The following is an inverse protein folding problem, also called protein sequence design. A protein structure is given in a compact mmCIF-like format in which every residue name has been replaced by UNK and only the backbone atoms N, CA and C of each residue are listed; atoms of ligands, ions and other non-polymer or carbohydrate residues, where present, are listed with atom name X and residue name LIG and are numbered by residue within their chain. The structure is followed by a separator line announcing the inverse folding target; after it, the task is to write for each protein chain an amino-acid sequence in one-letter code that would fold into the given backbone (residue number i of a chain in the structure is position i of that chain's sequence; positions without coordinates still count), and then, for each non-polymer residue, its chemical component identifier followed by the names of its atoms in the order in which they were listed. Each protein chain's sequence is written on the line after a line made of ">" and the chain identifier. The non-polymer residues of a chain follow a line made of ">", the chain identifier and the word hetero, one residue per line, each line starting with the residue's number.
data_IF_362455600158
#
_entry.id   IF_362455600158
#
_cell.length_a   1.000
_cell.length_b   1.000
_cell.length_c   1.000
_cell.angle_alpha   90.00
_cell.angle_beta   90.00
_cell.angle_gamma   90.00
#
_symmetry.space_group_name_H-M   'P 1'
#
loop_
_entity.id
_entity.type
_entity.pdbx_description
1 polymer ?
#
# COMPACT_ATOMS: atom_id res chain seq x y z
N UNK A 1 -1.71 9.20 -4.93
CA UNK A 1 -1.93 7.84 -4.37
C UNK A 1 -3.53 8.22 -3.85
N UNK A 2 -4.38 6.79 -4.14
CA UNK A 2 -5.61 7.32 -3.06
C UNK A 2 -5.54 6.13 -2.06
N UNK A 3 -6.48 6.08 -1.08
CA UNK A 3 -6.21 4.95 0.34
C UNK A 3 -7.50 5.16 0.77
N UNK A 4 -8.84 4.19 0.78
CA UNK A 4 -9.92 3.82 1.78
C UNK A 4 -9.82 4.67 3.17
N UNK A 5 -8.39 4.18 3.63
CA UNK A 5 -8.41 3.96 5.13
C UNK A 5 -9.18 3.25 5.69
N UNK A 6 -8.96 2.93 6.72
CA UNK A 6 -9.66 2.25 7.65
C UNK A 6 -11.23 2.49 8.34
N UNK A 7 -11.54 1.73 8.59
CA UNK A 7 -13.59 1.91 9.43
C UNK A 7 -13.08 2.72 10.65
N UNK A 8 -11.95 2.92 11.81
CA UNK A 8 -11.90 3.66 12.85
C UNK A 8 -11.69 5.15 12.39
N UNK A 9 -10.30 5.17 11.34
CA UNK A 9 -9.98 6.25 11.02
C UNK A 9 -10.82 7.15 10.97
N UNK A 10 -11.82 6.41 9.52
CA UNK A 10 -12.77 7.51 8.91
C UNK A 10 -13.95 7.85 9.72
N UNK A 11 -14.50 6.81 10.96
CA UNK A 11 -15.42 7.35 11.53
C UNK A 11 -15.16 7.86 13.26
N UNK A 12 -13.92 7.43 13.89
CA UNK A 12 -13.71 7.94 14.67
C UNK A 12 -12.49 9.10 14.56
N UNK A 13 -12.02 9.38 13.68
CA UNK A 13 -10.35 10.32 13.53
C UNK A 13 -10.89 11.07 12.50
N UNK A 14 -11.87 11.02 11.63
CA UNK A 14 -12.49 11.84 10.59
C UNK A 14 -13.80 12.52 11.02
N UNK A 15 -14.53 12.11 11.81
CA UNK A 15 -16.21 12.03 11.92
C UNK A 15 -16.53 11.62 10.53
N UNK A 16 -16.77 10.97 9.89
CA UNK A 16 -16.73 10.19 8.40
C UNK A 16 -17.95 9.33 8.27
N UNK A 17 -18.91 9.09 7.31
CA UNK A 17 -19.55 7.97 7.25
C UNK A 17 -18.28 6.73 6.64
N UNK A 18 -18.27 5.59 6.89
CA UNK A 18 -17.78 4.60 6.81
C UNK A 18 -18.74 3.91 5.94
N UNK A 19 -18.93 3.54 4.13
CA UNK A 19 -20.02 2.70 3.92
C UNK A 19 -19.75 2.19 2.74
N UNK A 20 -18.96 0.93 2.20
CA UNK A 20 -19.17 0.39 0.99
C UNK A 20 -17.94 0.95 0.30
N UNK A 21 -16.99 0.57 0.85
CA UNK A 21 -15.25 1.62 0.45
C UNK A 21 -14.76 1.49 -0.66
N UNK A 22 -14.86 -0.06 -1.48
CA UNK A 22 -14.90 -0.20 -3.00
C UNK A 22 -15.41 0.17 -3.68
N UNK A 23 -16.74 0.98 -3.80
CA UNK A 23 -17.72 1.01 -4.41
C UNK A 23 -17.64 2.80 -4.61
N UNK A 24 -17.08 3.35 -2.95
CA UNK A 24 -16.81 4.96 -2.90
C UNK A 24 -15.36 5.21 -3.48
N UNK A 25 -14.75 3.73 -3.56
CA UNK A 25 -13.05 4.09 -4.31
C UNK A 25 -13.02 4.17 -5.44
N UNK A 26 -14.27 2.79 -6.26
CA UNK A 26 -14.34 3.06 -7.53
C UNK A 26 -14.99 3.89 -8.15
N UNK A 27 -15.95 4.68 -7.57
CA UNK A 27 -16.38 6.38 -7.98
C UNK A 27 -15.57 7.26 -7.85
N UNK A 28 -15.14 6.95 -6.30
CA UNK A 28 -13.34 8.42 -6.69
C UNK A 28 -12.94 8.26 -7.79
N UNK A 29 -12.17 7.36 -8.35
CA UNK A 29 -11.30 6.94 -9.18
C UNK A 29 -12.10 7.70 -10.56
N UNK A 30 -13.23 6.96 -10.75
CA UNK A 30 -14.17 7.71 -11.83
C UNK A 30 -14.64 9.44 -12.19
N UNK A 31 -14.78 9.88 -10.88
CA UNK A 31 -14.88 11.16 -10.56
C UNK A 31 -13.53 11.91 -11.08
N UNK A 32 -12.36 11.35 -10.43
CA UNK A 32 -11.33 12.03 -10.69
C UNK A 32 -11.07 12.19 -11.87
N UNK A 33 -11.23 10.74 -12.73
CA UNK A 33 -10.75 10.90 -14.11
C UNK A 33 -11.69 11.46 -15.40
N UNK A 34 -12.77 11.73 -14.79
CA UNK A 34 -13.80 12.68 -15.20
C UNK A 34 -13.18 14.03 -15.25
N UNK A 35 -12.96 14.69 -14.40
CA UNK A 35 -12.33 16.13 -13.53
C UNK A 35 -11.17 16.25 -14.93
N UNK A 36 -10.24 15.25 -14.92
CA UNK A 36 -9.32 15.50 -15.99
C UNK A 36 -9.44 15.17 -17.29
N UNK A 37 -10.88 14.75 -17.30
CA UNK A 37 -10.91 14.43 -19.26
C UNK A 37 -11.48 15.65 -19.13
N UNK A 38 -11.86 16.92 -18.20
CA UNK A 38 -12.59 18.03 -18.45
C UNK A 38 -11.69 18.98 -18.44
N UNK A 39 -10.28 19.12 -17.98
CA UNK A 39 -9.27 19.74 -18.32
C UNK A 39 -8.53 19.84 -19.31
N UNK A 40 -8.37 18.25 -19.77
CA UNK A 40 -7.86 18.36 -20.96
C UNK A 40 -8.92 18.88 -22.08
N UNK A 41 -9.81 19.79 -22.25
CA UNK A 41 -10.74 19.97 -22.82
C UNK A 41 -11.46 19.09 -23.83
N UNK A 42 -11.78 17.68 -23.21
CA UNK A 42 -12.20 16.73 -24.25
C UNK A 42 -13.68 16.57 -24.51
N UNK A 43 -14.02 17.29 -22.91
CA UNK A 43 -15.61 17.13 -22.46
C UNK A 43 -15.83 18.21 -21.56
N UNK A 44 -17.29 18.32 -21.51
CA UNK A 44 -17.70 18.80 -20.41
C UNK A 44 -17.90 18.37 -18.93
N UNK A 45 -17.95 18.80 -17.91
CA UNK A 45 -17.69 18.17 -16.69
C UNK A 45 -19.09 18.08 -16.37
N UNK A 46 -19.34 16.77 -16.70
CA UNK A 46 -20.97 16.11 -16.19
C UNK A 46 -20.71 15.03 -15.47
N UNK A 47 -20.13 14.32 -14.44
CA UNK A 47 -20.22 13.33 -13.51
C UNK A 47 -21.10 13.15 -12.22
N UNK A 48 -22.23 12.48 -12.50
CA UNK A 48 -23.12 11.83 -11.83
C UNK A 48 -23.28 10.28 -11.27
N UNK A 49 -23.10 10.32 -9.99
CA UNK A 49 -22.68 9.06 -9.24
C UNK A 49 -23.28 8.77 -8.17
N UNK A 50 -23.15 8.09 -7.58
CA UNK A 50 -23.99 7.36 -6.11
C UNK A 50 -23.62 8.25 -4.87
N UNK A 51 -21.79 8.05 -4.85
CA UNK A 51 -21.50 9.31 -3.67
C UNK A 51 -21.04 10.95 -4.35
N UNK A 52 -20.83 11.23 -5.46
CA UNK A 52 -20.04 12.45 -5.81
C UNK A 52 -21.29 12.60 -6.82
N UNK A 53 -21.26 13.89 -7.12
CA UNK A 53 -21.80 14.41 -8.33
C UNK A 53 -20.76 16.23 -8.67
N UNK A 54 -20.20 16.28 -9.74
CA UNK A 54 -19.51 17.12 -10.36
C UNK A 54 -19.61 17.68 -11.35
N UNK A 55 -20.46 19.01 -11.49
CA UNK A 55 -21.41 19.46 -12.82
C UNK A 55 -20.64 20.89 -12.85
N UNK A 56 -19.66 20.90 -11.78
CA UNK A 56 -19.58 22.82 -12.46
C UNK A 56 -18.17 22.91 -12.37
N UNK A 57 -17.67 23.15 -13.47
CA UNK A 57 -16.12 23.54 -14.20
C UNK A 57 -15.98 25.14 -14.38
N UNK A 58 -15.92 26.19 -13.76
CA UNK A 58 -15.57 27.37 -14.33
C UNK A 58 -14.36 27.78 -15.24
N UNK A 59 -14.36 28.66 -15.99
CA UNK A 59 -12.98 28.62 -15.81
C UNK A 59 -11.61 29.37 -15.15
N UNK A 60 -11.92 29.94 -13.75
CA UNK A 60 -11.41 29.93 -12.98
C UNK A 60 -10.75 29.03 -12.35
N UNK A 61 -11.29 27.90 -11.87
CA UNK A 61 -10.77 26.54 -12.15
C UNK A 61 -10.51 25.27 -13.08
N UNK A 62 -10.56 25.91 -14.11
CA UNK A 62 -9.99 25.20 -15.14
C UNK A 62 -8.71 25.53 -15.64
N UNK A 63 -7.29 24.47 -15.19
CA UNK A 63 -5.80 24.57 -15.44
C UNK A 63 -5.74 24.97 -16.80
N UNK A 64 -7.24 23.91 -17.78
CA UNK A 64 -6.47 23.64 -19.02
C UNK A 64 -5.74 22.52 -19.36
N UNK A 65 -5.54 21.75 -20.43
CA UNK A 65 -4.67 20.55 -20.71
C UNK A 65 -3.19 20.67 -19.77
N UNK A 66 -2.77 19.31 -19.28
CA UNK A 66 -1.43 19.30 -19.03
C UNK A 66 -0.54 18.80 -20.39
N UNK A 67 0.39 19.40 -20.62
CA UNK A 67 0.96 18.91 -21.29
C UNK A 67 1.96 17.41 -21.04
N UNK A 68 1.63 16.88 -20.32
CA UNK A 68 2.56 15.38 -19.94
C UNK A 68 1.59 14.72 -19.48
N UNK A 69 0.07 15.03 -20.30
CA UNK A 69 -1.21 14.42 -19.89
C UNK A 69 -1.72 14.05 -18.50
N UNK A 70 -3.41 13.47 -18.23
CA UNK A 70 -3.56 13.55 -16.75
C UNK A 70 -2.40 12.85 -16.54
N UNK A 71 -1.99 12.75 -15.14
CA UNK A 71 -1.96 12.07 -13.73
C UNK A 71 -1.83 10.69 -13.20
N UNK A 72 -1.34 9.54 -13.61
CA UNK A 72 -2.07 8.36 -13.26
C UNK A 72 -2.35 8.48 -11.95
N UNK A 73 -3.75 7.55 -11.46
CA UNK A 73 -4.23 7.67 -10.73
C UNK A 73 -3.63 6.12 -10.16
N UNK A 74 -3.13 6.13 -8.48
CA UNK A 74 -2.73 4.76 -7.78
C UNK A 74 -3.23 4.95 -6.81
N UNK A 75 -3.76 3.05 -6.33
CA UNK A 75 -4.84 3.29 -5.79
C UNK A 75 -4.05 2.33 -4.43
N UNK A 76 -3.85 2.24 -3.39
CA UNK A 76 -3.31 1.59 -2.11
C UNK A 76 -4.40 0.74 -1.34
N UNK A 77 -4.30 -0.57 -1.47
CA UNK A 77 -5.02 -1.53 -0.76
C UNK A 77 -3.93 -2.84 -0.35
N UNK A 78 -4.42 -4.11 0.32
CA UNK A 78 -4.24 -4.90 0.78
C UNK A 78 -5.46 -6.02 0.30
N UNK A 79 -6.34 -6.33 0.97
CA UNK A 79 -7.49 -6.71 0.74
C UNK A 79 -7.83 -6.93 -0.70
N UNK A 80 -8.83 -8.31 -1.04
CA UNK A 80 -8.66 -8.84 -2.17
C UNK A 80 -9.41 -8.14 -2.91
N UNK A 81 -10.94 -7.35 -2.32
CA UNK A 81 -11.92 -6.54 -2.86
C UNK A 81 -11.45 -5.63 -3.21
N UNK A 82 -10.80 -4.76 -2.44
CA UNK A 82 -10.22 -3.26 -2.86
C UNK A 82 -8.79 -3.62 -4.05
N UNK A 83 -7.91 -4.69 -3.85
CA UNK A 83 -6.98 -4.87 -4.77
C UNK A 83 -7.40 -4.68 -6.25
N UNK A 84 -8.65 -6.05 -6.45
CA UNK A 84 -9.65 -6.25 -7.98
C UNK A 84 -9.99 -4.66 -8.16
N UNK A 85 -10.68 -4.31 -7.14
CA UNK A 85 -11.34 -2.90 -7.87
C UNK A 85 -10.11 -1.94 -8.24
N UNK A 86 -8.49 -1.50 -7.44
CA UNK A 86 -8.08 -1.09 -7.75
C UNK A 86 -7.26 -1.50 -9.36
N UNK A 87 -7.76 -2.63 -9.66
CA UNK A 87 -7.22 -2.91 -11.10
C UNK A 87 -7.99 -3.21 -11.78
N UNK A 88 -9.27 -2.81 -11.95
CA UNK A 88 -10.98 -2.35 -12.43
C UNK A 88 -10.43 -1.64 -13.05
N UNK A 89 -10.16 -0.32 -11.95
CA UNK A 89 -10.53 1.30 -12.25
C UNK A 89 -9.32 2.51 -12.18
N UNK A 90 -7.76 2.15 -11.64
CA UNK A 90 -7.06 2.82 -11.49
C UNK A 90 -6.16 2.12 -12.44
N UNK A 91 -4.53 3.21 -12.29
CA UNK A 91 -3.92 2.84 -13.51
C UNK A 91 -2.41 2.17 -12.74
N UNK A 92 -2.25 2.22 -11.31
CA UNK A 92 -2.04 0.78 -10.66
C UNK A 92 -2.46 1.03 -9.29
N UNK A 93 -1.29 -0.36 -8.65
CA UNK A 93 -1.58 -0.40 -7.13
C UNK A 93 -0.44 -0.35 -6.28
N UNK A 94 -0.32 0.30 -5.64
CA UNK A 94 0.50 0.57 -4.33
C UNK A 94 0.28 -0.40 -3.20
N UNK A 95 1.03 -1.55 -3.39
CA UNK A 95 0.10 -2.80 -2.33
C UNK A 95 0.75 -1.90 -0.82
N UNK A 96 -0.19 -2.23 -0.07
CA UNK A 96 0.13 -1.71 1.53
C UNK A 96 1.06 -2.67 2.16
N UNK A 97 2.38 -1.77 2.81
CA UNK A 97 3.67 -2.45 3.39
C UNK A 97 3.21 -3.66 4.71
N UNK A 98 2.19 -4.10 4.94
CA UNK A 98 2.33 -4.94 5.70
C UNK A 98 1.77 -6.72 5.14
N UNK A 99 2.96 -6.98 4.29
CA UNK A 99 2.63 -7.88 3.28
C UNK A 99 3.70 -9.00 3.26
N UNK A 100 3.50 -10.55 2.77
CA UNK A 100 4.56 -11.85 2.68
C UNK A 100 5.09 -11.53 1.13
N UNK A 101 5.78 -11.80 0.89
CA UNK A 101 5.78 -12.84 -0.64
C UNK A 101 5.10 -13.61 -0.90
N UNK A 102 4.61 -14.67 -0.05
CA UNK A 102 3.65 -15.80 -0.12
C UNK A 102 2.33 -15.00 -0.42
N UNK A 103 1.52 -14.51 0.83
CA UNK A 103 0.64 -13.35 0.22
C UNK A 103 0.49 -12.63 -0.94
N UNK A 104 1.47 -11.96 -1.23
CA UNK A 104 1.85 -11.13 -2.36
C UNK A 104 1.35 -12.11 -3.87
N UNK A 105 1.71 -13.55 -3.80
CA UNK A 105 1.79 -14.47 -4.94
C UNK A 105 0.46 -15.15 -5.19
N UNK A 106 0.26 -15.50 -3.77
CA UNK A 106 -1.07 -16.25 -3.11
C UNK A 106 -2.26 -15.51 -3.61
N UNK A 107 -2.22 -14.09 -3.05
CA UNK A 107 -3.71 -13.53 -2.46
C UNK A 107 -3.70 -12.06 -3.78
N UNK A 108 -2.39 -11.35 -3.79
CA UNK A 108 -2.80 -9.80 -4.39
C UNK A 108 -2.50 -10.21 -5.75
N UNK A 109 -1.66 -10.96 -6.27
CA UNK A 109 -1.92 -10.95 -7.95
C UNK A 109 -2.46 -11.69 -8.35
N UNK A 110 -3.25 -12.56 -7.70
CA UNK A 110 -4.67 -13.43 -8.08
C UNK A 110 -5.92 -12.23 -8.58
N UNK A 111 -5.86 -11.54 -7.21
CA UNK A 111 -7.17 -10.32 -7.48
C UNK A 111 -6.85 -9.24 -8.27
N UNK A 112 -5.22 -8.70 -8.63
CA UNK A 112 -5.28 -7.74 -9.69
C UNK A 112 -5.35 -8.61 -11.13
N UNK A 113 -5.42 -9.65 -11.09
CA UNK A 113 -5.21 -10.77 -12.28
C UNK A 113 -7.06 -10.44 -12.63
N UNK A 114 -8.18 -10.64 -11.58
CA UNK A 114 -9.36 -10.45 -11.67
C UNK A 114 -9.73 -9.20 -12.28
N UNK A 115 -9.03 -8.50 -11.76
CA UNK A 115 -10.44 -7.13 -11.68
C UNK A 115 -9.21 -6.77 -13.25
N UNK A 116 -8.27 -7.19 -13.49
CA UNK A 116 -7.84 -6.55 -15.22
C UNK A 116 -8.76 -7.62 -16.05
N UNK A 117 -8.86 -8.64 -15.57
CA UNK A 117 -10.18 -9.47 -16.55
C UNK A 117 -11.04 -9.08 -17.01
N UNK A 118 -11.88 -8.65 -15.34
CA UNK A 118 -13.39 -7.99 -15.61
C UNK A 118 -13.25 -6.63 -16.01
N UNK A 119 -12.26 -5.94 -16.54
CA UNK A 119 -12.46 -4.45 -17.60
C UNK A 119 -12.00 -4.61 -18.01
N UNK A 120 -11.69 -5.45 -18.78
CA UNK A 120 -10.76 -5.94 -19.85
C UNK A 120 -9.50 -5.18 -20.45
N UNK A 121 -8.95 -5.27 -19.20
CA UNK A 121 -7.36 -4.73 -19.65
C UNK A 121 -6.17 -5.86 -19.18
N UNK A 122 -4.95 -5.43 -19.28
CA UNK A 122 -3.76 -6.28 -20.01
C UNK A 122 -2.96 -5.72 -18.53
N UNK A 123 -1.66 -6.91 -18.28
CA UNK A 123 -0.87 -6.75 -17.40
C UNK A 123 -0.40 -5.14 -17.68
N UNK A 124 0.47 -5.20 -18.43
CA UNK A 124 1.08 -3.88 -19.28
C UNK A 124 0.53 -2.73 -19.04
N UNK A 125 -0.96 -2.76 -18.96
CA UNK A 125 -1.65 -1.62 -18.84
C UNK A 125 -1.74 -0.83 -17.05
N UNK A 126 -0.81 -1.43 -16.25
CA UNK A 126 -1.14 -1.63 -14.93
C UNK A 126 -0.08 -1.67 -13.90
N UNK A 127 0.55 -0.59 -13.35
CA UNK A 127 1.69 -0.68 -12.49
C UNK A 127 1.13 -1.45 -11.17
N UNK A 128 2.29 -2.02 -10.91
CA UNK A 128 2.31 -2.98 -9.16
C UNK A 128 3.51 -1.85 -8.27
N UNK A 129 3.27 -1.31 -7.47
CA UNK A 129 4.35 -1.24 -6.92
C UNK A 129 4.18 -1.73 -4.97
N UNK A 130 4.95 -2.56 -5.02
CA UNK A 130 5.16 -3.71 -3.56
C UNK A 130 5.82 -2.06 -2.56
N UNK A 131 4.83 -1.87 -1.18
CA UNK A 131 5.70 -0.83 -0.34
C UNK A 131 6.64 -1.67 0.44
N UNK A 132 7.65 -1.95 0.73
CA UNK A 132 8.65 -2.92 1.49
C UNK A 132 9.14 -1.94 2.96
N UNK A 133 8.80 -2.79 3.86
CA UNK A 133 9.40 -2.18 5.13
C UNK A 133 10.84 -2.83 5.05
N UNK A 134 11.73 -1.94 5.48
CA UNK A 134 13.03 -2.19 5.18
C UNK A 134 13.80 -1.40 6.34
N UNK A 135 14.67 -2.47 7.00
CA UNK A 135 16.05 -1.93 8.23
C UNK A 135 16.95 -2.44 7.50
N UNK A 136 17.55 -1.49 7.02
CA UNK A 136 19.12 -1.22 6.52
C UNK A 136 20.00 -0.62 7.56
N UNK A 137 21.10 -1.14 7.55
CA UNK A 137 22.30 -0.43 7.97
C UNK A 137 23.16 -1.52 7.78
N UNK A 138 24.65 -1.31 7.91
CA UNK A 138 26.39 -1.30 8.21
C UNK A 138 26.65 -2.17 9.52
N UNK A 139 26.37 -1.84 10.42
CA UNK A 139 26.66 -2.59 12.00
C UNK A 139 25.77 -2.98 12.45
N UNK A 140 26.14 -3.92 13.71
CA UNK A 140 25.26 -4.89 14.34
C UNK A 140 24.52 -3.76 15.30
N UNK A 141 25.13 -2.18 15.69
CA UNK A 141 24.25 -1.45 16.70
C UNK A 141 23.52 -1.16 15.61
N UNK A 142 22.96 -0.88 14.45
CA UNK A 142 22.29 0.17 13.62
C UNK A 142 21.34 -1.10 12.84
N UNK A 143 21.55 -2.53 12.80
CA UNK A 143 21.16 -3.37 12.56
C UNK A 143 19.90 -3.42 13.40
N UNK A 144 20.78 -3.80 14.74
CA UNK A 144 19.73 -3.95 15.97
C UNK A 144 18.86 -2.76 16.29
N UNK A 145 19.36 -1.67 16.05
CA UNK A 145 17.73 -0.57 15.66
C UNK A 145 17.07 -0.55 15.04
N UNK A 146 17.28 -1.00 13.54
CA UNK A 146 16.33 -0.96 12.73
C UNK A 146 15.75 -2.18 13.19
N UNK A 147 15.66 -3.12 12.91
CA UNK A 147 15.02 -4.00 13.45
C UNK A 147 13.87 -3.84 14.83
N UNK A 148 14.67 -3.10 15.97
CA UNK A 148 13.27 -2.99 16.80
C UNK A 148 12.16 -1.72 16.26
N UNK A 149 13.10 -0.75 15.63
CA UNK A 149 11.91 -0.17 14.79
C UNK A 149 11.04 -0.60 13.78
N UNK A 150 11.49 -1.68 13.11
CA UNK A 150 10.90 -2.54 12.23
C UNK A 150 9.78 -3.30 12.96
N UNK A 151 9.71 -4.21 14.07
CA UNK A 151 9.44 -5.13 14.65
C UNK A 151 8.45 -4.25 15.34
N UNK A 152 8.33 -3.30 15.99
CA UNK A 152 7.16 -1.92 16.39
C UNK A 152 6.36 -1.80 15.51
N UNK A 153 6.49 -1.44 13.79
CA UNK A 153 5.59 -0.99 13.48
C UNK A 153 4.95 -2.23 12.81
N UNK A 154 5.89 -3.48 12.59
CA UNK A 154 4.67 -4.82 12.37
C UNK A 154 3.87 -5.53 13.57
N UNK A 155 4.32 -5.29 14.64
CA UNK A 155 3.07 -5.54 15.82
C UNK A 155 1.95 -4.70 15.91
N UNK A 156 2.19 -3.34 15.64
CA UNK A 156 1.00 -2.39 15.22
C UNK A 156 0.49 -2.71 14.12
N UNK A 157 0.89 -3.17 12.75
CA UNK A 157 -0.06 -3.91 11.66
C UNK A 157 -0.64 -4.54 12.52
N UNK A 158 -0.08 -5.56 12.34
CA UNK A 158 -0.65 -7.32 12.81
C UNK A 158 -1.56 -7.18 14.49
N UNK A 159 -1.57 -5.74 14.68
CA UNK A 159 -2.83 -5.35 15.44
C UNK A 159 -4.38 -5.20 15.14
N UNK A 160 -4.16 -5.10 13.60
CA UNK A 160 -5.45 -4.69 12.82
C UNK A 160 -5.89 -5.81 12.48
N UNK A 161 -7.56 -6.36 12.95
CA UNK A 161 -7.98 -7.60 12.45
C UNK A 161 -7.92 -7.53 11.12
N UNK A 162 -8.19 -6.26 10.21
CA UNK A 162 -8.58 -6.27 8.76
C UNK A 162 -7.21 -7.23 8.34
N UNK A 163 -5.94 -7.01 9.10
CA UNK A 163 -4.77 -7.72 8.41
C UNK A 163 -4.39 -8.91 8.66
N UNK A 164 -5.02 -9.71 9.49
CA UNK A 164 -5.12 -10.66 10.39
C UNK A 164 -4.62 -12.06 9.01
N UNK A 165 -5.07 -11.58 7.63
CA UNK A 165 -5.12 -12.19 6.20
C UNK A 165 -3.59 -12.55 5.64
N UNK A 166 -2.90 -11.78 6.14
CA UNK A 166 -1.41 -11.80 5.73
C UNK A 166 -1.08 -12.69 6.75
N UNK A 167 -1.28 -12.56 8.22
CA UNK A 167 -0.37 -13.63 9.31
C UNK A 167 -1.14 -14.74 9.25
N UNK A 168 -2.48 -15.13 8.93
CA UNK A 168 -3.09 -16.75 8.36
C UNK A 168 -2.49 -17.17 6.97
N UNK A 169 -1.87 -16.66 5.96
CA UNK A 169 -0.71 -17.12 4.67
C UNK A 169 0.29 -17.94 5.60
N UNK A 170 0.96 -17.31 6.86
CA UNK A 170 2.26 -17.69 6.90
C UNK A 170 2.02 -18.65 8.48
N UNK A 171 0.40 -18.83 8.85
CA UNK A 171 0.20 -19.80 9.95
C UNK A 171 0.18 -18.87 10.86
N UNK A 172 0.38 -17.65 11.11
CA UNK A 172 0.57 -16.61 12.29
C UNK A 172 -0.55 -15.93 12.74
N UNK A 173 -1.86 -16.43 11.85
CA UNK A 173 -2.78 -15.63 12.33
C UNK A 173 -3.39 -15.45 14.28
N UNK A 174 -3.13 -16.22 14.49
CA UNK A 174 -3.30 -16.50 16.29
C UNK A 174 -2.36 -15.37 17.18
N UNK A 175 -1.59 -14.92 16.58
CA UNK A 175 -0.85 -13.61 17.06
C UNK A 175 -1.71 -12.28 17.09
N UNK A 176 -2.67 -12.39 16.08
CA UNK A 176 -3.13 -10.93 15.73
C UNK A 176 -4.41 -10.82 17.08
N UNK A 177 -5.19 -11.76 17.64
CA UNK A 177 -5.71 -11.20 18.75
C UNK A 177 -5.40 -10.44 19.59
N UNK A 178 -3.68 -11.37 20.03
CA UNK A 178 -2.90 -11.03 21.49
C UNK A 178 -2.36 -9.34 21.38
N UNK A 179 -2.16 -9.10 19.61
CA UNK A 179 -1.69 -7.70 19.69
C UNK A 179 -2.65 -6.77 19.56
N UNK A 180 -4.12 -7.19 19.08
CA UNK A 180 -4.78 -6.67 19.25
C UNK A 180 -5.51 -6.08 20.55
N UNK A 181 -5.43 -7.17 21.60
CA UNK A 181 -5.96 -6.68 22.59
C UNK A 181 -4.53 -6.35 23.50
N UNK A 182 -3.32 -6.05 23.14
CA UNK A 182 -2.33 -5.07 23.56
C UNK A 182 -2.18 -3.59 23.05
N UNK A 183 -2.57 -3.71 21.85
CA UNK A 183 -2.95 -2.68 21.05
C UNK A 183 -4.04 -1.70 21.73
N UNK A 184 -5.38 -2.18 22.50
CA UNK A 184 -6.07 -1.59 22.85
C UNK A 184 -5.76 -0.58 24.59
N UNK A 185 -4.37 -1.43 25.33
CA UNK A 185 -4.31 -1.36 26.71
C UNK A 185 -3.24 -0.16 26.69
N UNK A 186 -2.50 0.04 25.18
CA UNK A 186 -1.83 0.72 25.27
C UNK A 186 -0.50 0.03 25.60
N UNK A 187 -0.33 -0.67 25.26
CA UNK A 187 0.63 -1.79 25.44
C UNK A 187 1.84 -2.42 24.41
N UNK A 188 2.13 -1.35 23.74
CA UNK A 188 3.02 -0.90 22.82
C UNK A 188 4.38 -1.78 22.92
N UNK A 189 4.95 -1.22 24.11
CA UNK A 189 6.45 -2.12 24.07
C UNK A 189 6.15 -3.92 24.14
N UNK A 190 5.21 -4.30 24.89
CA UNK A 190 5.22 -5.59 24.72
C UNK A 190 4.78 -6.32 23.41
N UNK A 191 3.67 -5.82 22.54
CA UNK A 191 3.96 -6.07 21.30
C UNK A 191 4.71 -6.51 20.47
N UNK A 192 5.62 -4.95 20.49
CA UNK A 192 6.83 -5.54 19.75
C UNK A 192 7.54 -6.77 19.85
N UNK A 193 7.70 -7.18 21.17
CA UNK A 193 8.25 -8.77 21.42
C UNK A 193 7.46 -10.06 21.21
N UNK A 194 6.27 -10.11 20.53
CA UNK A 194 5.33 -10.93 19.73
C UNK A 194 5.76 -11.48 18.27
N UNK A 195 6.99 -10.19 17.84
CA UNK A 195 6.76 -10.19 16.61
C UNK A 195 8.61 -11.37 16.34
N UNK A 196 8.21 -12.28 16.08
CA UNK A 196 9.71 -13.17 16.33
C UNK A 196 10.74 -12.84 14.67
N UNK A 197 11.91 -13.19 15.07
CA UNK A 197 12.45 -13.46 14.34
C UNK A 197 11.83 -13.85 12.19
N UNK A 198 11.43 -15.07 12.74
CA UNK A 198 10.99 -15.32 11.47
C UNK A 198 9.81 -14.72 10.94
N UNK A 199 8.92 -13.89 11.70
CA UNK A 199 8.09 -13.04 11.18
C UNK A 199 8.62 -11.64 10.69
N UNK A 200 10.44 -11.66 11.30
CA UNK A 200 10.45 -10.02 11.05
C UNK A 200 10.85 -10.32 9.79
N UNK A 201 11.77 -11.50 9.37
CA UNK A 201 12.57 -11.63 8.09
C UNK A 201 11.73 -12.12 6.97
N UNK A 202 10.36 -12.55 7.49
CA UNK A 202 9.11 -12.95 6.29
C UNK A 202 8.17 -11.21 5.90
N UNK A 203 7.97 -10.53 6.70
CA UNK A 203 7.37 -9.59 6.59
C UNK A 203 7.82 -8.29 6.11
N UNK A 204 9.51 -8.01 6.79
CA UNK A 204 10.38 -6.97 6.50
C UNK A 204 12.02 -7.05 5.52
N UNK A 205 12.33 -6.50 5.26
CA UNK A 205 12.92 -6.55 4.70
C UNK A 205 14.88 -6.32 6.01
N UNK A 206 15.91 -6.80 6.23
CA UNK A 206 16.23 -6.40 6.86
C UNK A 206 18.13 -6.88 6.96
N UNK A 207 19.01 -6.04 6.59
CA UNK A 207 20.66 -5.94 6.28
C UNK A 207 21.42 -4.84 5.59
N UNK A 208 22.26 -5.27 5.28
CA UNK A 208 23.16 -4.84 4.51
C UNK A 208 21.93 -3.77 3.20
N UNK A 209 22.37 -2.69 2.26
CA UNK A 209 21.58 -2.07 1.50
C UNK A 209 22.21 -3.16 0.24
N UNK A 210 22.85 -3.94 0.25
CA UNK A 210 23.10 -4.54 -0.76
C UNK A 210 22.16 -5.99 -0.98
N UNK A 211 22.20 -7.00 0.34
CA UNK A 211 21.60 -7.66 0.90
C UNK A 211 20.16 -7.46 0.94
N UNK A 212 19.51 -6.37 0.77
CA UNK A 212 18.17 -5.03 1.22
C UNK A 212 17.68 -5.33 -0.14
N UNK A 213 18.57 -4.99 -1.08
CA UNK A 213 18.26 -4.72 -2.69
C UNK A 213 18.46 -5.90 -3.15
N UNK A 214 19.44 -7.26 -3.12
CA UNK A 214 19.14 -8.63 -3.59
C UNK A 214 17.74 -9.56 -2.91
N UNK A 215 17.45 -9.49 -1.60
CA UNK A 215 16.00 -9.93 -1.07
C UNK A 215 15.06 -9.10 -1.47
N UNK A 216 15.20 -8.04 -2.17
CA UNK A 216 13.58 -6.91 -2.62
C UNK A 216 13.38 -7.91 -4.14
N UNK A 217 14.59 -7.50 -4.92
CA UNK A 217 14.41 -8.47 -6.10
C UNK A 217 14.01 -9.76 -6.34
N UNK A 218 14.78 -10.57 -5.67
CA UNK A 218 14.15 -11.72 -5.28
C UNK A 218 12.74 -12.16 -4.49
N UNK A 219 12.09 -11.33 -3.85
CA UNK A 219 10.91 -11.77 -3.40
C UNK A 219 9.76 -10.94 -4.73
N UNK A 220 10.74 -9.97 -5.39
CA UNK A 220 9.27 -9.10 -6.04
C UNK A 220 9.55 -8.89 -7.50
N UNK A 221 10.94 -9.08 -8.16
CA UNK A 221 11.38 -8.24 -9.33
C UNK A 221 10.77 -9.21 -10.23
N UNK A 222 9.98 -10.06 -10.62
CA UNK A 222 9.23 -10.59 -11.75
C UNK A 222 7.67 -10.33 -11.69
N UNK A 223 7.67 -9.72 -10.60
CA UNK A 223 6.06 -9.25 -10.90
C UNK A 223 5.63 -7.41 -10.43
N UNK A 224 6.44 -6.87 -10.12
CA UNK A 224 6.60 -5.32 -9.85
C UNK A 224 7.34 -4.63 -10.46
N UNK A 225 6.14 -3.70 -10.90
CA UNK A 225 6.99 -2.97 -11.85
C UNK A 225 8.29 -1.54 -11.03
N UNK A 226 7.92 -1.38 -9.68
CA UNK A 226 8.48 -0.13 -9.24
C UNK A 226 8.55 -1.09 -7.73
N UNK A 227 9.42 -0.70 -6.98
CA UNK A 227 9.40 -0.71 -5.53
C UNK A 227 9.70 0.43 -4.38
N UNK A 228 8.71 0.26 -3.89
CA UNK A 228 8.60 2.12 -2.43
C UNK A 228 9.35 1.32 -1.11
N UNK A 229 10.44 1.85 -0.68
CA UNK A 229 11.01 1.12 0.48
C UNK A 229 10.60 2.08 1.54
N UNK A 230 10.16 1.48 2.59
CA UNK A 230 9.74 2.45 4.06
C UNK A 230 10.58 2.11 5.16
N UNK A 231 10.67 3.10 5.61
CA UNK A 231 12.24 2.92 7.00
C UNK A 231 11.53 3.07 7.91
N UNK A 232 10.86 2.33 8.85
CA UNK A 232 9.81 2.94 10.15
C UNK A 232 11.13 2.69 11.51
N UNK A 233 10.46 3.85 12.17
CA UNK A 233 10.80 3.94 13.63
C UNK A 233 12.40 3.80 14.14
N UNK A 234 13.11 4.02 12.90
CA UNK A 234 14.73 3.97 13.04
C UNK A 234 15.05 5.12 12.27
N UNK A 235 16.62 5.75 12.60
CA UNK A 235 17.05 6.94 11.69
C UNK A 235 18.05 6.20 10.58
N UNK A 236 17.56 6.00 9.13
CA UNK A 236 18.00 5.31 8.39
C UNK A 236 19.23 6.81 7.94
N UNK A 237 20.82 6.01 7.56
CA UNK A 237 21.48 6.21 7.74
C UNK A 237 21.29 7.07 5.73
N UNK A 238 21.40 8.36 5.66
CA UNK A 238 20.89 8.66 3.63
C UNK A 238 22.10 8.30 2.95
N UNK A 239 23.49 7.42 3.15
CA UNK A 239 23.92 6.90 2.35
C UNK A 239 23.89 5.76 2.26
N UNK A 240 23.16 4.88 3.23
CA UNK A 240 22.55 3.73 3.19
C UNK A 240 21.70 3.17 2.26
N UNK A 241 20.63 4.16 2.83
CA UNK A 241 19.86 4.53 1.42
C UNK A 241 20.05 4.95 -0.10
N UNK A 242 20.86 5.98 -0.50
CA UNK A 242 20.88 6.15 -1.30
C UNK A 242 21.97 4.75 -2.14
N UNK A 243 22.94 3.77 -1.01
CA UNK A 243 23.33 2.52 -1.60
C UNK A 243 22.43 1.53 -2.02
N UNK A 244 21.21 1.51 -0.89
CA UNK A 244 20.20 0.97 -1.66
C UNK A 244 19.30 0.77 -3.07
N UNK A 245 19.13 1.94 -2.98
CA UNK A 245 18.36 2.59 -4.42
C UNK A 245 19.29 2.68 -5.84
N UNK A 246 20.26 2.82 -5.29
CA UNK A 246 21.17 2.47 -6.65
C UNK A 246 21.49 1.22 -6.80
N UNK A 247 21.61 0.04 -5.56
CA UNK A 247 21.50 -1.42 -5.68
C UNK A 247 19.80 -2.05 -6.48
N UNK A 248 19.15 -1.52 -6.50
CA UNK A 248 17.59 -1.63 -7.01
C UNK A 248 17.84 -1.74 -8.77
N UNK A 249 18.06 -0.38 -8.67
CA UNK A 249 18.64 0.58 -10.17
C UNK A 249 19.10 -0.50 -11.11
#
# INVERSE_FOLDING_TARGET
>A
GLGSQIKPHIEKRYSATWSRPAARMKETVAAVKAIFTAWENTSTLNFRGEFFTHTLMPPTFDPGPNPYGPPPILMGALGPVMTRTAAEVADGLLVMPFHTQRHFLERTLPAVDAGLRESGRTRDEFTIIPQVIVGVGRGDEQLAAAARGVRALLSFYGSTPAYRPVLDVEGWGEVQPELNALSKRGGYADMASLITDPMLTTLAVVGTPEECAAEIRRRFGEHADEVCCYFPGYDAEPADVASLISSLA
#
